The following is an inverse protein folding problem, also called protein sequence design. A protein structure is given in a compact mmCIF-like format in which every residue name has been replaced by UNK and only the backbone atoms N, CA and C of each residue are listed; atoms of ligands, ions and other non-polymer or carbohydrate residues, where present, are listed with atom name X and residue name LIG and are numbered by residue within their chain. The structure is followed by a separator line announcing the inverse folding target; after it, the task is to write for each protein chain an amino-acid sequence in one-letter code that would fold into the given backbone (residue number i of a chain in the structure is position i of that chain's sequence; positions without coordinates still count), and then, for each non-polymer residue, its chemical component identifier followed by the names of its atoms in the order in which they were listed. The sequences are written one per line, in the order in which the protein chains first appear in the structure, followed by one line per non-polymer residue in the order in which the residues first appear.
data_IF_688801335665
#
_entry.id   IF_688801335665
#
_cell.length_a   1.000
_cell.length_b   1.000
_cell.length_c   1.000
_cell.angle_alpha   90.00
_cell.angle_beta   90.00
_cell.angle_gamma   90.00
#
_symmetry.space_group_name_H-M   'P 1'
#
loop_
_entity.id
_entity.type
_entity.pdbx_description
1 polymer ?
#
# COMPACT_ATOMS: atom_id res chain seq x y z
N UNK A 1 8.27 75.24 -11.04
CA UNK A 1 7.54 75.52 -12.33
C UNK A 1 5.84 74.38 -12.05
N UNK A 2 5.03 75.15 -12.38
CA UNK A 2 3.73 74.66 -12.36
C UNK A 2 2.78 74.12 -10.87
N UNK A 3 2.28 74.64 -10.35
CA UNK A 3 0.80 74.32 -9.71
C UNK A 3 -0.36 73.54 -10.06
N UNK A 4 -0.95 72.77 -10.34
CA UNK A 4 -2.40 72.34 -9.97
C UNK A 4 -2.98 71.05 -10.07
N UNK A 5 -3.72 70.04 -9.58
CA UNK A 5 -4.73 70.82 -8.97
C UNK A 5 -5.90 69.25 -8.97
N UNK A 6 -6.70 68.90 -7.94
CA UNK A 6 -7.73 68.23 -7.63
C UNK A 6 -8.88 67.86 -8.61
N UNK A 7 -9.25 66.90 -8.53
CA UNK A 7 -10.64 66.48 -8.97
C UNK A 7 -10.18 64.58 -9.30
N UNK A 8 -11.24 63.44 -8.74
CA UNK A 8 -12.81 63.89 -8.18
C UNK A 8 -13.26 63.17 -9.16
N UNK A 9 -14.10 62.00 -9.12
CA UNK A 9 -15.27 61.12 -9.12
C UNK A 9 -15.60 59.95 -8.28
N UNK A 10 -16.82 60.27 -7.82
CA UNK A 10 -17.51 59.12 -7.43
C UNK A 10 -18.79 58.92 -8.73
N UNK A 11 -18.25 57.12 -9.03
CA UNK A 11 -19.48 56.32 -9.49
C UNK A 11 -20.50 55.65 -8.97
N UNK A 12 -21.41 56.01 -8.01
CA UNK A 12 -22.11 54.34 -7.57
C UNK A 12 -22.84 54.47 -8.63
N UNK A 13 -23.80 52.81 -8.23
CA UNK A 13 -25.09 52.70 -8.79
C UNK A 13 -24.89 51.66 -10.40
N UNK A 14 -24.49 49.98 -9.78
CA UNK A 14 -26.12 49.49 -10.31
C UNK A 14 -26.06 48.13 -9.79
N UNK A 15 -27.26 48.01 -8.51
CA UNK A 15 -27.23 46.67 -7.97
C UNK A 15 -27.90 46.05 -9.28
N UNK A 16 -27.12 44.88 -9.85
CA UNK A 16 -27.87 43.64 -10.87
C UNK A 16 -27.97 42.23 -9.77
N UNK A 17 -28.75 42.01 -9.20
CA UNK A 17 -29.38 40.95 -8.44
C UNK A 17 -28.91 39.70 -8.96
N UNK A 18 -28.00 39.18 -9.08
CA UNK A 18 -27.30 38.11 -9.97
C UNK A 18 -27.81 36.72 -9.13
N UNK A 19 -29.23 36.72 -9.47
CA UNK A 19 -29.60 35.09 -8.26
C UNK A 19 -28.87 34.07 -9.62
N UNK A 20 -28.04 33.00 -9.06
CA UNK A 20 -27.43 32.60 -10.12
C UNK A 20 -26.81 31.35 -9.29
N UNK A 21 -27.45 30.56 -8.91
CA UNK A 21 -27.05 29.20 -8.39
C UNK A 21 -25.82 28.64 -7.93
N UNK A 22 -25.48 29.33 -6.53
CA UNK A 22 -24.18 28.51 -5.88
C UNK A 22 -24.08 26.91 -6.38
N UNK A 23 -23.13 26.75 -7.50
CA UNK A 23 -22.96 25.67 -8.11
C UNK A 23 -21.71 25.12 -6.95
N UNK A 24 -21.71 25.14 -5.34
CA UNK A 24 -20.74 24.37 -5.36
C UNK A 24 -20.69 22.98 -5.92
N UNK A 25 -19.67 22.55 -6.43
CA UNK A 25 -19.59 21.17 -7.07
C UNK A 25 -19.07 20.94 -5.80
N UNK A 26 -20.43 19.91 -5.46
CA UNK A 26 -19.70 18.68 -4.69
C UNK A 26 -19.30 17.49 -5.53
N UNK A 27 -18.02 17.78 -5.32
CA UNK A 27 -17.19 16.47 -5.84
C UNK A 27 -18.94 15.11 -5.91
N UNK A 28 -19.10 14.81 -6.93
CA UNK A 28 -19.92 13.80 -6.93
C UNK A 28 -19.23 12.66 -6.40
N UNK A 29 -19.65 12.24 -5.31
CA UNK A 29 -18.65 10.97 -4.71
C UNK A 29 -19.49 9.36 -4.95
N UNK A 30 -20.03 9.47 -6.15
CA UNK A 30 -20.39 8.50 -6.94
C UNK A 30 -19.51 8.36 -8.08
N UNK A 31 -18.48 8.76 -8.58
CA UNK A 31 -17.23 8.13 -9.57
C UNK A 31 -16.93 6.93 -8.93
N UNK A 32 -17.51 5.71 -10.23
CA UNK A 32 -17.21 4.52 -9.70
C UNK A 32 -16.08 4.19 -10.97
N UNK A 33 -15.21 4.55 -11.00
CA UNK A 33 -13.84 4.66 -12.04
C UNK A 33 -12.90 3.77 -11.09
N UNK A 34 -12.31 2.94 -11.41
CA UNK A 34 -11.36 2.66 -10.56
C UNK A 34 -10.09 3.60 -10.17
N UNK A 35 -9.51 3.53 -8.52
CA UNK A 35 -8.81 4.41 -8.08
C UNK A 35 -7.77 4.57 -9.23
N UNK A 36 -7.27 5.95 -9.39
CA UNK A 36 -6.01 6.08 -10.30
C UNK A 36 -4.85 6.34 -9.14
N UNK A 37 -3.79 5.46 -8.82
CA UNK A 37 -2.69 5.13 -7.86
C UNK A 37 -1.50 5.38 -8.17
N UNK A 38 -0.21 5.79 -8.08
CA UNK A 38 1.50 5.88 -8.83
C UNK A 38 2.26 4.91 -6.90
N UNK A 39 2.98 4.21 -7.81
CA UNK A 39 4.15 3.56 -6.39
C UNK A 39 5.12 4.84 -5.73
N UNK A 40 5.28 6.20 -6.32
CA UNK A 40 5.51 7.29 -5.66
C UNK A 40 5.02 7.62 -4.66
N UNK A 41 3.17 7.53 -4.45
CA UNK A 41 2.47 7.63 -3.38
C UNK A 41 2.60 7.06 -2.35
N UNK A 42 3.30 5.98 -2.43
CA UNK A 42 3.38 4.53 -1.49
C UNK A 42 5.45 4.92 -1.36
N UNK A 43 4.98 5.96 0.56
CA UNK A 43 6.57 6.12 0.78
C UNK A 43 7.35 5.28 1.70
N UNK A 44 7.77 4.02 1.16
CA UNK A 44 8.22 2.27 1.72
C UNK A 44 10.08 2.76 2.32
N UNK A 45 9.92 2.27 3.55
CA UNK A 45 11.49 2.05 4.05
C UNK A 45 11.46 1.02 4.37
N UNK A 46 12.64 0.20 4.59
CA UNK A 46 13.33 -0.97 4.85
C UNK A 46 14.46 -0.70 6.07
N UNK A 47 14.85 -0.83 6.96
CA UNK A 47 15.69 -0.72 8.17
C UNK A 47 16.13 -1.59 8.93
N UNK A 48 16.88 -2.11 9.80
CA UNK A 48 16.73 -2.45 11.07
C UNK A 48 15.62 -1.55 12.13
N UNK A 49 14.97 -2.55 13.08
CA UNK A 49 14.03 -2.35 14.08
C UNK A 49 14.13 -3.62 15.10
N UNK A 50 13.51 -3.14 16.11
CA UNK A 50 13.05 -4.23 17.15
C UNK A 50 11.53 -4.30 16.81
N UNK A 51 11.43 -5.84 16.58
CA UNK A 51 10.08 -6.39 16.51
C UNK A 51 10.16 -7.37 18.06
N UNK A 52 9.09 -7.27 19.37
CA UNK A 52 9.15 -8.89 19.97
C UNK A 52 10.04 -8.62 21.03
N UNK A 53 11.06 -7.85 20.83
CA UNK A 53 12.56 -7.21 21.76
C UNK A 53 13.32 -8.18 20.71
N UNK A 54 13.04 -8.59 19.87
CA UNK A 54 14.65 -8.57 18.91
C UNK A 54 14.62 -7.97 17.50
N UNK A 55 16.19 -7.90 17.13
CA UNK A 55 16.47 -7.38 15.74
C UNK A 55 16.26 -8.02 15.11
N UNK A 56 15.40 -6.94 13.75
CA UNK A 56 15.07 -7.45 12.83
C UNK A 56 15.10 -6.82 11.30
N UNK A 57 15.23 -6.93 10.27
CA UNK A 57 14.95 -6.11 8.76
C UNK A 57 13.42 -5.72 9.13
N UNK A 58 12.65 -4.46 9.13
CA UNK A 58 11.54 -3.89 8.93
C UNK A 58 11.16 -3.17 7.88
N UNK A 59 9.97 -3.55 7.97
CA UNK A 59 9.17 -2.31 6.64
C UNK A 59 7.96 -1.42 7.03
N UNK A 60 7.85 -0.51 6.78
CA UNK A 60 6.75 0.40 7.05
C UNK A 60 6.81 1.38 5.93
N UNK A 61 5.58 1.65 6.08
CA UNK A 61 5.38 2.99 4.60
C UNK A 61 4.34 4.32 4.97
N UNK A 62 4.19 5.56 4.56
CA UNK A 62 3.24 5.88 4.67
C UNK A 62 2.48 5.79 3.25
N UNK A 63 0.85 5.92 3.57
CA UNK A 63 0.04 6.22 2.83
C UNK A 63 -0.36 7.42 2.21
N UNK A 64 0.70 7.97 1.15
CA UNK A 64 0.35 9.39 0.73
C UNK A 64 -0.99 9.08 -0.42
N UNK A 65 -1.64 8.43 -1.34
CA UNK A 65 -2.67 8.09 -1.62
C UNK A 65 -3.86 8.57 -0.92
N UNK A 66 -5.03 9.04 -2.30
CA UNK A 66 -6.62 9.33 -1.57
C UNK A 66 -6.71 8.55 -0.81
N UNK A 67 -6.60 6.87 -0.96
CA UNK A 67 -7.86 6.19 -0.81
C UNK A 67 -7.11 5.14 0.59
N UNK A 68 -7.63 4.23 1.17
CA UNK A 68 -7.21 3.37 2.00
C UNK A 68 -6.71 2.69 1.08
N UNK A 69 -5.25 1.89 1.44
CA UNK A 69 -4.54 0.46 1.22
C UNK A 69 -4.54 -0.02 2.27
N UNK A 70 -5.84 -1.55 2.25
CA UNK A 70 -6.04 -2.78 2.42
C UNK A 70 -5.15 -3.59 2.78
N UNK A 71 -3.99 -3.41 1.35
CA UNK A 71 -3.23 -4.51 1.84
C UNK A 71 -1.82 -3.88 0.94
N UNK A 72 -0.55 -4.44 1.13
CA UNK A 72 0.60 -4.45 0.13
C UNK A 72 1.61 -5.08 0.56
N UNK A 73 2.38 -5.86 -0.16
CA UNK A 73 2.88 -6.52 0.03
C UNK A 73 4.71 -6.09 -1.14
N UNK A 74 5.49 -6.07 -1.20
CA UNK A 74 7.16 -6.04 -2.06
C UNK A 74 7.66 -7.55 -2.26
N UNK A 75 8.43 -7.99 -3.35
CA UNK A 75 9.22 -8.87 -3.30
C UNK A 75 9.93 -8.14 -3.77
N UNK A 76 11.16 -8.74 -3.55
CA UNK A 76 12.52 -8.44 -3.35
C UNK A 76 13.60 -9.61 -3.95
N UNK A 77 13.89 -9.68 -5.06
CA UNK A 77 14.96 -10.35 -5.82
C UNK A 77 16.46 -10.20 -5.49
N UNK A 78 16.99 -11.44 -5.63
CA UNK A 78 18.23 -11.27 -5.83
C UNK A 78 18.94 -10.66 -7.12
N UNK A 79 19.62 -9.52 -6.32
CA UNK A 79 20.64 -8.77 -7.68
C UNK A 79 21.21 -9.56 -8.35
N UNK A 80 21.24 -9.31 -10.04
CA UNK A 80 21.92 -9.98 -11.03
C UNK A 80 23.80 -9.74 -10.26
N UNK A 81 24.12 -8.32 -9.32
CA UNK A 81 25.52 -8.19 -9.24
C UNK A 81 25.77 -9.49 -7.78
N UNK A 82 24.63 -10.49 -7.59
CA UNK A 82 24.65 -10.62 -5.77
C UNK A 82 25.47 -12.38 -6.46
N UNK A 83 26.78 -12.74 -5.66
CA UNK A 83 27.09 -14.33 -6.15
C UNK A 83 26.56 -15.33 -5.41
N UNK A 84 26.47 -16.21 -5.53
CA UNK A 84 26.38 -17.27 -4.79
C UNK A 84 26.76 -17.74 -3.27
N UNK A 85 28.32 -17.11 -3.82
CA UNK A 85 28.90 -17.14 -2.12
C UNK A 85 28.67 -15.85 -1.52
N UNK A 86 28.53 -15.05 -1.66
CA UNK A 86 27.57 -13.51 -1.03
C UNK A 86 25.92 -14.78 -0.03
N UNK A 87 25.33 -14.80 -0.88
CA UNK A 87 23.91 -15.88 -0.66
C UNK A 87 24.45 -16.61 0.32
N UNK A 88 25.34 -17.65 0.23
CA UNK A 88 25.51 -18.67 1.21
C UNK A 88 26.03 -18.16 3.11
N UNK A 89 27.13 -17.46 2.43
CA UNK A 89 27.47 -15.96 3.60
C UNK A 89 26.43 -15.55 4.61
N UNK A 90 25.99 -15.06 3.89
CA UNK A 90 25.06 -13.56 4.60
C UNK A 90 23.76 -14.59 4.67
N UNK A 91 23.67 -15.61 4.61
CA UNK A 91 21.99 -16.38 4.67
C UNK A 91 22.22 -18.05 5.53
N UNK A 92 23.86 -17.78 6.11
CA UNK A 92 24.76 -18.95 6.67
C UNK A 92 23.54 -19.89 7.84
N UNK A 93 23.27 -19.16 9.16
CA UNK A 93 22.59 -19.24 10.11
C UNK A 93 21.23 -19.81 9.55
N UNK A 94 20.61 -19.75 8.46
CA UNK A 94 19.40 -20.40 7.89
C UNK A 94 20.07 -21.98 7.14
N UNK A 95 20.64 -22.27 6.20
CA UNK A 95 21.64 -23.22 5.91
C UNK A 95 22.03 -23.77 7.35
N UNK A 96 22.54 -23.45 7.98
CA UNK A 96 22.84 -24.15 9.46
C UNK A 96 21.95 -24.95 10.31
N UNK A 97 20.69 -24.21 10.34
CA UNK A 97 19.55 -24.61 10.98
C UNK A 97 19.01 -26.62 10.23
N UNK A 98 20.03 -27.37 9.30
CA UNK A 98 19.45 -28.22 8.40
C UNK A 98 18.37 -27.83 7.51
N UNK A 99 17.49 -26.74 7.55
CA UNK A 99 16.08 -26.99 6.61
C UNK A 99 16.37 -26.48 5.57
N UNK A 100 17.63 -25.84 5.27
CA UNK A 100 18.05 -25.62 3.78
C UNK A 100 18.99 -26.18 3.21
N UNK A 101 18.94 -26.79 2.07
CA UNK A 101 20.11 -26.47 1.04
C UNK A 101 20.74 -25.40 0.51
N UNK A 102 22.10 -25.92 0.24
CA UNK A 102 22.54 -24.75 -0.33
C UNK A 102 22.26 -24.02 -1.27
N UNK A 103 21.47 -24.92 -2.24
CA UNK A 103 20.78 -25.08 -3.51
C UNK A 103 19.28 -23.91 -3.31
N UNK A 104 18.83 -24.25 -1.98
CA UNK A 104 18.06 -23.41 -1.61
C UNK A 104 18.58 -21.79 -1.46
N UNK A 105 18.65 -21.74 -0.65
CA UNK A 105 19.30 -20.63 0.22
C UNK A 105 20.30 -19.65 -1.00
N UNK A 106 20.53 -20.36 -2.16
CA UNK A 106 21.37 -19.30 -3.20
C UNK A 106 19.84 -18.72 -4.02
N UNK A 107 18.55 -19.32 -3.81
CA UNK A 107 17.14 -18.84 -4.57
C UNK A 107 16.38 -18.44 -3.67
N UNK A 108 17.18 -18.04 -2.19
CA UNK A 108 16.13 -16.79 -1.69
C UNK A 108 15.93 -15.49 -1.69
N UNK A 109 14.32 -14.84 -1.92
CA UNK A 109 13.97 -14.06 -1.88
C UNK A 109 14.06 -13.27 -0.74
N UNK A 110 13.80 -11.94 -0.69
CA UNK A 110 12.87 -11.31 0.43
C UNK A 110 11.67 -10.71 0.41
N UNK A 111 10.54 -10.82 1.13
CA UNK A 111 9.12 -10.38 0.95
C UNK A 111 8.85 -9.39 2.49
N UNK A 112 8.35 -8.52 1.59
CA UNK A 112 7.50 -7.43 2.97
C UNK A 112 6.21 -7.22 2.74
N UNK A 113 5.30 -7.77 4.04
CA UNK A 113 4.04 -7.28 3.52
C UNK A 113 3.30 -6.50 4.67
N UNK A 114 2.18 -5.90 4.36
CA UNK A 114 1.50 -5.47 5.47
C UNK A 114 -0.27 -5.48 5.40
N UNK A 115 -0.49 -6.30 6.12
CA UNK A 115 -2.34 -6.58 5.65
C UNK A 115 -3.17 -6.12 6.65
N UNK A 116 -2.60 -4.86 7.41
CA UNK A 116 -3.57 -3.91 7.75
C UNK A 116 -4.12 -2.71 7.20
N UNK A 117 -5.57 -1.84 7.25
CA UNK A 117 -6.10 -0.88 6.44
C UNK A 117 -5.26 0.41 7.15
N UNK A 118 -4.52 0.65 5.95
CA UNK A 118 -3.67 2.10 6.46
C UNK A 118 -4.30 3.25 5.60
N UNK A 119 -5.49 4.21 6.00
CA UNK A 119 -5.78 5.35 5.53
C UNK A 119 -5.16 6.48 4.93
N UNK A 120 -5.47 7.27 3.71
CA UNK A 120 -5.00 7.92 3.42
C UNK A 120 -4.04 9.14 4.63
N UNK A 121 -2.81 9.47 4.06
CA UNK A 121 -2.08 10.14 4.95
C UNK A 121 -1.96 9.93 5.91
N UNK A 122 -1.98 8.51 6.11
CA UNK A 122 -0.96 7.93 7.30
C UNK A 122 0.13 6.85 7.39
N UNK A 123 0.60 6.48 8.21
CA UNK A 123 2.12 6.01 8.89
C UNK A 123 1.12 4.34 8.45
N UNK A 124 1.89 3.48 8.10
CA UNK A 124 1.79 1.87 9.01
C UNK A 124 2.49 1.52 9.87
N UNK A 125 2.38 0.80 10.95
CA UNK A 125 3.18 0.00 12.05
C UNK A 125 4.51 -1.12 11.30
N UNK A 126 5.65 -1.15 11.59
CA UNK A 126 6.59 -2.09 11.19
C UNK A 126 6.16 -3.17 11.37
N UNK A 127 6.42 -3.88 10.44
CA UNK A 127 6.34 -5.30 10.39
C UNK A 127 7.72 -6.13 9.77
N UNK A 128 7.88 -7.47 9.91
CA UNK A 128 9.48 -7.92 9.86
C UNK A 128 9.27 -8.47 8.48
N UNK A 129 10.69 -7.97 7.22
CA UNK A 129 10.80 -8.47 6.20
C UNK A 129 10.93 -9.93 6.95
N UNK A 130 10.57 -11.07 5.42
CA UNK A 130 10.27 -12.71 5.57
C UNK A 130 11.17 -12.65 4.41
N UNK A 131 11.45 -14.11 4.16
CA UNK A 131 12.34 -15.27 3.55
C UNK A 131 11.11 -15.91 2.63
N UNK A 132 11.16 -15.81 1.31
CA UNK A 132 10.19 -16.69 0.55
C UNK A 132 9.05 -16.46 0.89
N UNK A 133 8.06 -15.86 1.45
CA UNK A 133 6.98 -15.78 1.83
C UNK A 133 6.44 -16.45 3.25
N UNK A 134 8.23 -17.26 3.90
CA UNK A 134 7.75 -17.98 5.32
C UNK A 134 7.87 -17.29 6.54
N UNK A 135 7.92 -17.77 7.58
CA UNK A 135 7.88 -17.51 8.64
C UNK A 135 9.24 -17.09 9.16
N UNK A 136 10.15 -17.16 8.86
CA UNK A 136 11.48 -16.76 8.66
C UNK A 136 12.31 -15.38 8.43
N UNK A 137 12.31 -14.31 9.64
CA UNK A 137 12.72 -13.26 9.48
C UNK A 137 13.73 -12.60 8.98
N UNK A 138 14.07 -11.84 8.17
CA UNK A 138 15.38 -11.28 7.98
C UNK A 138 15.93 -10.38 8.98
N UNK A 139 17.30 -11.07 9.02
CA UNK A 139 17.79 -10.09 11.00
C UNK A 139 18.62 -9.62 10.47
N UNK A 140 19.51 -9.75 9.41
CA UNK A 140 20.84 -8.30 9.40
C UNK A 140 20.78 -7.60 7.99
N UNK A 141 21.19 -6.22 8.09
CA UNK A 141 20.90 -5.57 6.88
C UNK A 141 21.58 -6.18 5.28
N UNK A 142 22.51 -6.88 5.85
CA UNK A 142 23.92 -7.21 4.66
C UNK A 142 22.57 -8.38 3.61
N UNK A 143 21.52 -8.68 4.33
CA UNK A 143 20.71 -9.76 3.48
C UNK A 143 19.94 -9.16 2.63
N UNK A 144 19.44 -8.57 3.32
CA UNK A 144 18.75 -7.59 2.41
C UNK A 144 19.34 -6.33 1.29
N UNK A 145 20.87 -6.46 1.52
CA UNK A 145 21.38 -5.55 0.68
C UNK A 145 21.77 -5.88 -0.57
N UNK A 146 21.77 -7.99 -0.96
CA UNK A 146 22.16 -8.50 -1.74
C UNK A 146 20.90 -8.50 -3.02
N UNK A 147 19.69 -8.06 -2.38
CA UNK A 147 18.07 -7.89 -3.13
C UNK A 147 18.16 -6.49 -3.70
N UNK A 148 17.10 -6.46 -4.56
CA UNK A 148 16.42 -5.06 -4.83
C UNK A 148 14.72 -5.09 -5.02
N UNK A 149 14.74 -3.92 -5.28
CA UNK A 149 12.69 -4.23 -5.43
C UNK A 149 12.46 -5.07 -7.01
N UNK A 150 11.46 -6.25 -6.74
CA UNK A 150 11.07 -7.07 -8.09
C UNK A 150 9.46 -6.52 -8.31
N UNK A 151 8.88 -6.71 -8.10
CA UNK A 151 7.34 -6.27 -7.93
C UNK A 151 7.02 -6.20 -6.68
N UNK A 152 5.19 -5.47 -6.65
CA UNK A 152 4.26 -4.91 -5.61
C UNK A 152 3.42 -5.05 -5.65
N UNK A 153 2.02 -5.52 -4.70
CA UNK A 153 0.99 -5.89 -4.77
C UNK A 153 0.34 -5.18 -4.46
N UNK A 154 -0.56 -4.10 -4.46
CA UNK A 154 -1.44 -3.29 -3.48
C UNK A 154 -2.93 -3.62 -3.81
N UNK A 155 -3.42 -3.85 -2.38
CA UNK A 155 -4.47 -3.53 -2.61
C UNK A 155 -5.56 -2.01 -2.10
N UNK A 156 -5.91 -1.66 -2.94
CA UNK A 156 -6.85 -0.19 -2.68
C UNK A 156 -8.66 -0.63 -2.58
N UNK A 157 -9.23 0.69 -1.70
CA UNK A 157 -10.26 0.24 -1.14
C UNK A 157 -10.76 2.06 -1.69
N UNK A 158 -11.74 1.84 -2.42
CA UNK A 158 -12.68 2.80 -2.98
C UNK A 158 -14.06 2.32 -2.64
N UNK A 159 -15.11 3.25 -2.54
CA UNK A 159 -16.59 3.27 -2.29
C UNK A 159 -16.96 2.04 -1.76
N UNK A 160 -16.38 1.10 -0.79
CA UNK A 160 -16.39 -0.32 -0.52
C UNK A 160 -16.12 -1.34 -1.40
N UNK A 161 -15.27 -0.91 -2.52
CA UNK A 161 -14.95 -2.18 -3.39
C UNK A 161 -13.25 -2.21 -3.26
N UNK A 162 -12.47 -3.30 -3.86
CA UNK A 162 -11.45 -3.37 -3.57
C UNK A 162 -10.56 -3.65 -5.00
N UNK A 163 -9.87 -3.06 -4.81
CA UNK A 163 -8.68 -2.66 -6.44
C UNK A 163 -7.31 -3.20 -6.20
N UNK A 164 -7.17 -4.22 -7.02
CA UNK A 164 -5.40 -4.98 -6.61
C UNK A 164 -4.80 -4.03 -7.86
N UNK A 165 -3.65 -4.25 -7.30
CA UNK A 165 -2.48 -3.36 -8.25
C UNK A 165 -1.01 -3.89 -8.36
N UNK A 166 -0.81 -4.06 -9.16
CA UNK A 166 0.81 -4.28 -9.64
C UNK A 166 1.74 -3.49 -9.98
N UNK A 167 2.68 -3.60 -9.14
CA UNK A 167 3.69 -2.59 -9.79
C UNK A 167 4.77 -3.51 -10.09
N UNK A 168 5.31 -2.78 -11.17
CA UNK A 168 6.88 -3.76 -11.85
C UNK A 168 7.88 -2.89 -11.68
N UNK A 169 8.94 -3.03 -11.11
CA UNK A 169 10.11 -2.21 -10.39
C UNK A 169 11.29 -2.06 -11.83
N UNK A 170 10.89 -3.30 -12.31
CA UNK A 170 11.94 -3.25 -13.52
C UNK A 170 11.48 -2.61 -14.56
N UNK A 171 10.29 -2.00 -15.24
CA UNK A 171 9.74 -1.27 -16.32
C UNK A 171 8.89 -0.50 -16.21
N UNK A 172 9.09 -0.17 -14.11
CA UNK A 172 8.31 1.13 -13.71
C UNK A 172 6.39 0.81 -13.97
N UNK A 173 6.01 0.44 -14.27
CA UNK A 173 4.59 0.01 -15.35
C UNK A 173 4.07 -0.27 -13.52
N UNK A 174 2.50 0.67 -13.67
CA UNK A 174 1.58 0.10 -12.69
C UNK A 174 0.05 -0.19 -13.43
N UNK A 175 0.01 -1.18 -13.20
CA UNK A 175 -1.32 -2.36 -13.87
C UNK A 175 -2.28 -2.87 -12.85
N UNK A 176 -3.41 -2.80 -12.99
CA UNK A 176 -4.96 -3.03 -12.22
C UNK A 176 -5.44 -4.29 -12.79
N UNK A 177 -5.11 -5.33 -11.55
CA UNK A 177 -5.90 -6.42 -11.95
C UNK A 177 -7.25 -6.75 -11.86
N UNK A 178 -7.79 -6.75 -13.21
CA UNK A 178 -9.38 -6.21 -13.22
C UNK A 178 -10.55 -7.57 -12.75
N UNK A 179 -9.80 -9.07 -12.63
CA UNK A 179 -10.04 -9.95 -12.00
C UNK A 179 -10.44 -9.87 -10.59
N UNK A 180 -9.33 -9.58 -10.07
CA UNK A 180 -9.23 -8.99 -8.81
C UNK A 180 -9.67 -7.86 -8.55
N UNK A 181 -10.48 -6.97 -9.07
CA UNK A 181 -10.67 -5.41 -8.36
C UNK A 181 -12.39 -5.65 -9.02
N UNK A 182 -13.13 -4.32 -8.20
CA UNK A 182 -14.39 -3.86 -8.33
C UNK A 182 -15.14 -4.90 -7.49
N UNK A 183 -14.45 -6.11 -6.34
CA UNK A 183 -15.58 -6.79 -5.62
C UNK A 183 -15.79 -5.86 -4.37
N UNK A 184 -16.90 -6.18 -3.74
CA UNK A 184 -17.26 -5.70 -2.40
C UNK A 184 -16.46 -5.98 -1.22
N UNK A 185 -15.94 -5.14 -0.70
CA UNK A 185 -15.03 -5.95 0.45
C UNK A 185 -15.87 -6.00 1.76
N UNK A 186 -17.45 -5.73 1.75
CA UNK A 186 -18.49 -6.31 2.75
C UNK A 186 -19.45 -7.28 1.90
N UNK A 187 -19.43 -8.54 1.96
CA UNK A 187 -20.59 -9.16 1.41
C UNK A 187 -20.83 -9.73 3.14
N UNK A 188 -22.79 -10.00 3.11
CA UNK A 188 -23.25 -10.87 4.65
C UNK A 188 -23.82 -12.36 3.59
N UNK A 189 -23.25 -13.41 4.02
CA UNK A 189 -24.15 -14.77 4.10
C UNK A 189 -25.49 -14.26 3.93
N UNK A 190 -26.16 -14.64 2.55
CA UNK A 190 -27.86 -14.64 2.76
C UNK A 190 -28.53 -16.28 3.36
N UNK A 191 -27.95 -16.91 4.20
CA UNK A 191 -28.12 -17.77 4.94
C UNK A 191 -29.09 -17.27 6.21
N UNK A 192 -30.62 -18.24 6.21
CA UNK A 192 -30.88 -18.22 7.47
C UNK A 192 -30.32 -17.53 8.86
N UNK A 193 -29.11 -18.12 8.99
CA UNK A 193 -28.35 -18.80 10.39
C UNK A 193 -27.70 -16.44 10.44
N UNK A 194 -27.35 -16.73 8.80
CA UNK A 194 -26.56 -15.69 8.77
C UNK A 194 -27.21 -13.90 9.15
N UNK A 195 -28.12 -14.42 8.60
CA UNK A 195 -29.58 -12.89 8.90
C UNK A 195 -29.76 -12.91 10.29
N UNK A 196 -29.76 -13.76 10.97
CA UNK A 196 -30.01 -13.16 12.75
C UNK A 196 -28.86 -12.95 13.54
N UNK A 197 -27.60 -13.34 13.08
CA UNK A 197 -26.47 -12.85 13.52
C UNK A 197 -26.55 -11.03 13.22
N UNK A 198 -25.74 -10.01 14.34
CA UNK A 198 -25.54 -8.97 14.21
C UNK A 198 -24.28 -8.67 13.15
N UNK A 199 -25.02 -8.17 11.98
CA UNK A 199 -23.45 -6.85 11.30
C UNK A 199 -23.08 -6.16 11.94
N UNK A 200 -21.79 -6.72 12.06
CA UNK A 200 -20.44 -5.99 12.46
C UNK A 200 -20.14 -4.63 11.38
N UNK A 201 -20.25 -3.57 11.61
CA UNK A 201 -19.71 -2.22 11.05
C UNK A 201 -17.89 -2.77 11.22
N UNK A 202 -17.13 -3.54 11.40
CA UNK A 202 -16.00 -3.45 11.37
C UNK A 202 -14.95 -4.40 10.44
N UNK A 203 -13.78 -3.17 9.82
CA UNK A 203 -13.30 -3.32 9.24
C UNK A 203 -12.05 -4.98 9.16
N UNK A 204 -12.62 -6.05 8.94
CA UNK A 204 -12.04 -6.98 8.81
C UNK A 204 -10.78 -6.93 9.81
N UNK A 205 -10.95 -7.86 11.09
CA UNK A 205 -9.84 -8.37 11.44
C UNK A 205 -9.40 -9.57 10.68
N UNK A 206 -7.66 -9.40 10.39
CA UNK A 206 -6.72 -10.43 10.26
C UNK A 206 -7.69 -11.97 9.14
N UNK A 207 -7.80 -11.55 7.98
CA UNK A 207 -8.01 -12.46 6.74
C UNK A 207 -6.68 -11.82 5.77
N UNK A 208 -6.05 -13.26 5.59
CA UNK A 208 -5.34 -12.96 4.24
C UNK A 208 -6.23 -12.74 2.88
N UNK A 209 -5.29 -11.76 2.26
CA UNK A 209 -6.03 -11.09 0.87
C UNK A 209 -5.04 -11.87 0.24
N UNK A 210 -5.65 -12.91 -0.02
CA UNK A 210 -4.89 -13.89 -1.42
C UNK A 210 -6.15 -14.35 -2.39
N UNK A 211 -5.48 -13.60 -3.51
CA UNK A 211 -6.55 -13.76 -5.25
C UNK A 211 -7.34 -12.61 -5.07
N UNK A 212 -7.54 -11.81 -4.32
CA UNK A 212 -8.56 -10.84 -4.62
C UNK A 212 -9.46 -11.02 -3.60
N UNK A 213 -10.07 -12.13 -3.50
CA UNK A 213 -10.88 -13.03 -1.89
C UNK A 213 -10.22 -13.01 -0.59
N UNK A 214 -11.08 -12.03 0.27
CA UNK A 214 -10.71 -11.78 1.75
C UNK A 214 -10.90 -13.54 2.46
N UNK A 215 -9.99 -13.98 2.72
CA UNK A 215 -10.66 -15.77 3.39
C UNK A 215 -10.64 -14.75 4.53
N UNK A 216 -12.00 -15.43 5.53
CA UNK A 216 -11.71 -15.95 6.70
C UNK A 216 -12.09 -17.17 7.46
N UNK A 217 -11.37 -16.98 8.92
CA UNK A 217 -11.39 -18.44 9.81
C UNK A 217 -12.91 -18.00 10.70
#
# INVERSE_FOLDING_TARGET
MKKKILLGLVLVLCCLTGCGSNSGNSKNSNDNSPPEIKMSDIDWNIKSGIIDGQRRIVFSYTNNTDYTIGDIELDFQRKASTTDDDMLKEFKLLKDTGNYSADDVKKFYITAYNHRFIKSKKSSNKVSCTINHTYWAVTDLKQYKLMEPDKATIAIIKNDKLYTFYYDFQNKEMTMDEDKSGEKIYSWSTSKIAKNLPKTKISKCGGYLRYGRLFYF
#
